data_IF_786544280293
#
_entry.id   IF_786544280293
#
_cell.length_a   1.000
_cell.length_b   1.000
_cell.length_c   1.000
_cell.angle_alpha   90.00
_cell.angle_beta   90.00
_cell.angle_gamma   90.00
#
_symmetry.space_group_name_H-M   'P 1'
#
loop_
_entity.id
_entity.type
_entity.pdbx_description
1 polymer ?
#
# COMPACT_ATOMS: atom_id res chain seq x y z
N UNK A 1 21.80 8.46 -49.52
CA UNK A 1 21.44 9.18 -47.92
C UNK A 1 19.92 7.96 -47.47
N UNK A 2 19.12 7.58 -48.25
CA UNK A 2 17.62 7.11 -48.42
C UNK A 2 18.02 5.34 -47.40
N UNK A 3 19.62 5.32 -48.19
CA UNK A 3 20.14 3.67 -47.93
C UNK A 3 20.54 3.49 -45.96
N UNK A 4 20.86 4.77 -45.41
CA UNK A 4 21.23 4.64 -44.38
C UNK A 4 20.27 4.53 -43.22
N UNK A 5 18.78 5.60 -43.88
CA UNK A 5 17.70 5.40 -43.01
C UNK A 5 16.83 4.45 -43.07
N UNK A 6 16.80 3.48 -43.66
CA UNK A 6 16.13 2.33 -43.30
C UNK A 6 17.59 1.06 -42.92
N UNK A 7 18.07 1.14 -42.99
CA UNK A 7 18.72 0.16 -42.03
C UNK A 7 18.97 0.75 -40.49
N UNK A 8 18.72 1.57 -40.31
CA UNK A 8 18.49 2.59 -38.69
C UNK A 8 16.91 2.06 -37.91
N UNK A 9 16.06 2.18 -39.34
CA UNK A 9 14.64 2.00 -38.81
C UNK A 9 14.40 0.30 -38.33
N UNK A 10 15.47 -0.33 -39.57
CA UNK A 10 15.29 -1.61 -39.34
C UNK A 10 15.62 -2.66 -37.50
N UNK A 11 17.24 -1.87 -37.78
CA UNK A 11 17.28 -2.29 -36.44
C UNK A 11 16.67 -1.61 -35.32
N UNK A 12 15.61 -0.88 -35.11
CA UNK A 12 15.30 -0.78 -33.95
C UNK A 12 13.81 -1.20 -34.06
N UNK A 13 13.38 -2.31 -35.00
CA UNK A 13 12.38 -2.71 -35.27
C UNK A 13 12.78 -4.31 -34.94
N UNK A 14 14.10 -4.70 -34.79
CA UNK A 14 14.35 -5.74 -34.77
C UNK A 14 14.37 -6.13 -33.09
N UNK A 15 14.87 -4.67 -32.82
CA UNK A 15 14.99 -4.57 -31.03
C UNK A 15 13.79 -4.56 -30.36
N UNK A 16 12.55 -4.19 -30.85
CA UNK A 16 10.91 -3.97 -30.47
C UNK A 16 10.96 -5.45 -30.62
N UNK A 17 10.52 -6.16 -31.79
CA UNK A 17 10.55 -8.06 -32.04
C UNK A 17 10.87 -8.61 -30.75
N UNK A 18 12.20 -8.45 -30.42
CA UNK A 18 13.22 -9.34 -29.48
C UNK A 18 12.74 -8.89 -28.22
N UNK A 19 11.50 -8.41 -28.04
CA UNK A 19 11.16 -8.48 -26.71
C UNK A 19 11.52 -7.39 -25.68
N UNK A 20 12.24 -5.93 -26.16
CA UNK A 20 12.97 -5.15 -25.31
C UNK A 20 12.22 -4.49 -24.21
N UNK A 21 10.79 -4.00 -24.77
CA UNK A 21 9.98 -3.75 -23.96
C UNK A 21 8.69 -4.36 -22.68
N UNK A 22 9.63 -4.57 -21.79
CA UNK A 22 9.02 -5.20 -20.45
C UNK A 22 7.76 -4.14 -19.78
N UNK A 23 6.40 -4.54 -19.77
CA UNK A 23 5.58 -3.61 -18.88
C UNK A 23 5.89 -3.89 -17.40
N UNK A 24 5.82 -2.76 -16.92
CA UNK A 24 6.84 -2.30 -15.61
C UNK A 24 5.18 -2.37 -14.61
N UNK A 25 5.05 -3.90 -13.79
CA UNK A 25 4.22 -4.38 -13.17
C UNK A 25 4.07 -3.47 -11.47
N UNK A 26 3.28 -2.63 -11.65
CA UNK A 26 2.74 -2.31 -9.95
C UNK A 26 2.46 -2.75 -8.87
N UNK A 27 2.97 -2.61 -8.05
CA UNK A 27 2.28 -2.78 -6.44
C UNK A 27 1.59 -2.25 -5.93
N UNK A 28 0.65 -2.87 -5.40
CA UNK A 28 -0.83 -2.29 -5.54
C UNK A 28 -0.20 -1.85 -3.92
N UNK A 29 -1.15 -0.82 -3.51
CA UNK A 29 -0.51 0.28 -2.00
C UNK A 29 -0.99 -0.39 -1.13
N UNK A 30 -1.93 -1.65 -1.17
CA UNK A 30 -2.58 -2.29 0.03
C UNK A 30 -2.34 -3.87 -0.17
N UNK A 31 -1.81 -4.17 -0.05
CA UNK A 31 -0.73 -5.75 -0.62
C UNK A 31 -1.89 -6.75 0.49
N UNK A 32 -2.18 -6.34 1.70
CA UNK A 32 -2.87 -7.07 2.83
C UNK A 32 -4.59 -7.35 2.19
N UNK A 33 -5.01 -6.39 1.76
CA UNK A 33 -6.48 -6.60 1.27
C UNK A 33 -6.56 -7.30 -0.08
N UNK A 34 -5.67 -8.06 -0.81
CA UNK A 34 -5.52 -8.94 -1.60
C UNK A 34 -6.99 -8.67 -2.67
N UNK A 35 -6.65 -7.27 -3.67
CA UNK A 35 -8.18 -6.39 -3.99
C UNK A 35 -9.07 -6.24 -3.20
N UNK A 36 -9.83 -6.99 -2.15
CA UNK A 36 -10.82 -6.67 -1.54
C UNK A 36 -10.52 -5.34 -0.91
N UNK A 37 -12.40 -4.58 -0.87
CA UNK A 37 -12.06 -3.32 -0.51
C UNK A 37 -12.11 -3.09 0.73
N UNK A 38 -12.47 -3.94 1.80
CA UNK A 38 -12.50 -3.91 3.05
C UNK A 38 -12.37 -5.66 3.41
N UNK A 39 -11.37 -5.81 4.43
CA UNK A 39 -11.14 -6.72 5.70
C UNK A 39 -11.46 -6.75 6.94
N UNK A 40 -11.93 -8.21 7.31
CA UNK A 40 -12.48 -8.33 8.44
C UNK A 40 -11.12 -8.34 9.47
N UNK A 41 -10.77 -8.01 10.86
CA UNK A 41 -10.17 -8.23 11.24
C UNK A 41 -10.33 -8.03 12.93
N UNK A 42 -9.37 -8.41 13.90
CA UNK A 42 -9.34 -8.59 15.33
C UNK A 42 -8.13 -7.87 15.69
N UNK A 43 -8.85 -6.98 16.50
CA UNK A 43 -7.59 -6.02 17.25
C UNK A 43 -6.65 -6.55 18.37
N UNK A 44 -5.50 -6.85 18.27
CA UNK A 44 -4.64 -7.01 18.74
C UNK A 44 -4.03 -5.84 19.99
N UNK A 45 -3.67 -5.03 19.86
CA UNK A 45 -4.07 -4.14 20.59
C UNK A 45 -3.70 -2.68 20.18
N UNK A 46 -4.08 -1.76 21.31
CA UNK A 46 -4.63 -0.09 20.79
C UNK A 46 -3.59 0.47 21.50
N UNK A 47 -3.37 1.65 21.01
CA UNK A 47 -1.81 2.39 20.92
C UNK A 47 -1.95 4.04 20.58
N UNK A 48 -1.17 5.13 21.28
CA UNK A 48 -0.74 5.77 20.58
C UNK A 48 0.61 5.89 19.54
N UNK A 49 0.74 6.81 18.52
CA UNK A 49 1.53 6.61 18.04
C UNK A 49 2.09 8.49 17.97
N UNK A 50 3.16 8.78 17.91
CA UNK A 50 4.08 10.59 17.46
C UNK A 50 4.01 10.21 15.64
N UNK A 51 3.39 11.34 14.72
CA UNK A 51 3.89 11.25 13.94
C UNK A 51 4.92 11.79 13.43
N UNK A 52 5.48 11.45 12.02
CA UNK A 52 6.96 12.23 11.01
C UNK A 52 7.14 13.60 11.37
N UNK A 53 8.00 14.11 12.13
CA UNK A 53 8.29 15.55 12.17
C UNK A 53 8.53 15.47 10.40
N UNK A 54 7.68 17.05 10.14
CA UNK A 54 7.24 18.39 10.80
C UNK A 54 5.96 18.49 11.50
N UNK A 55 5.43 17.23 11.93
CA UNK A 55 4.06 17.42 12.23
C UNK A 55 3.98 16.80 14.14
N UNK A 56 3.49 17.52 14.77
CA UNK A 56 3.23 17.14 16.13
C UNK A 56 1.83 16.92 16.52
N UNK A 57 1.77 16.06 16.92
CA UNK A 57 0.10 15.18 17.33
C UNK A 57 0.47 13.91 18.09
N UNK A 58 -0.79 13.75 18.62
CA UNK A 58 -1.20 12.42 18.95
C UNK A 58 -2.19 11.24 18.24
N UNK A 59 -1.59 10.50 17.37
CA UNK A 59 -2.63 9.76 16.43
C UNK A 59 -2.91 8.13 17.33
N UNK A 60 -3.98 7.86 17.34
CA UNK A 60 -4.79 6.83 17.85
C UNK A 60 -5.01 5.99 16.61
N UNK A 61 -3.82 4.39 16.90
CA UNK A 61 -3.33 3.48 16.14
C UNK A 61 -3.71 2.14 16.50
N UNK A 62 -4.20 1.24 15.92
CA UNK A 62 -4.63 -0.18 16.31
C UNK A 62 -3.56 -1.00 15.50
N UNK A 63 -3.03 -2.20 16.05
CA UNK A 63 -2.50 -3.59 15.66
C UNK A 63 -3.52 -4.47 15.22
N UNK A 64 -3.92 -4.79 14.37
CA UNK A 64 -4.58 -5.91 13.90
C UNK A 64 -4.70 -6.79 13.22
N UNK A 65 -4.84 -7.61 13.53
CA UNK A 65 -5.27 -9.01 12.79
C UNK A 65 -6.26 -9.34 11.66
N UNK A 66 -5.65 -9.63 10.32
CA UNK A 66 -6.24 -9.57 9.13
C UNK A 66 -6.90 -10.83 9.65
N UNK A 67 -8.13 -11.83 8.78
CA UNK A 67 -9.09 -13.29 8.80
C UNK A 67 -7.52 -13.66 7.54
N UNK A 68 -6.60 -13.09 7.38
CA UNK A 68 -5.83 -13.83 6.27
C UNK A 68 -4.62 -13.95 7.05
N UNK A 69 -4.16 -13.63 8.39
CA UNK A 69 -3.47 -14.11 9.58
C UNK A 69 -2.35 -13.17 9.45
N UNK A 70 -2.73 -11.99 8.75
CA UNK A 70 -1.05 -11.25 8.90
C UNK A 70 -1.39 -10.04 9.48
N UNK A 71 -0.82 -9.42 10.48
CA UNK A 71 -0.98 -8.06 11.06
C UNK A 71 -0.41 -7.28 10.60
N UNK A 72 -1.19 -5.95 10.94
CA UNK A 72 -1.08 -4.69 10.31
C UNK A 72 -1.52 -3.65 11.21
N UNK A 73 -0.95 -2.69 10.99
CA UNK A 73 -1.16 -1.04 11.28
C UNK A 73 -1.95 0.01 10.72
N UNK A 74 -3.36 -0.06 11.55
CA UNK A 74 -4.52 0.49 11.18
C UNK A 74 -4.51 1.86 12.18
N UNK A 75 -5.36 3.19 10.91
CA UNK A 75 -5.27 4.16 11.77
C UNK A 75 -6.88 4.57 12.27
N UNK A 76 -6.91 4.43 13.18
CA UNK A 76 -8.76 4.82 13.62
C UNK A 76 -8.64 6.48 13.54
N UNK A 77 -9.82 6.38 12.67
CA UNK A 77 -10.47 7.94 12.07
C UNK A 77 -11.29 8.70 13.49
N UNK A 78 -11.42 9.76 13.61
CA UNK A 78 -11.89 10.42 14.49
C UNK A 78 -11.32 10.73 15.69
N UNK A 79 -12.55 11.51 16.15
CA UNK A 79 -11.64 11.98 17.92
C UNK A 79 -11.90 10.64 19.05
N UNK A 80 -12.85 10.37 19.19
CA UNK A 80 -13.40 9.54 20.09
C UNK A 80 -13.03 7.77 19.30
N UNK A 81 -12.49 7.07 20.34
CA UNK A 81 -13.07 5.42 19.95
C UNK A 81 -13.23 4.62 21.60
N UNK A 82 -13.57 3.80 21.06
CA UNK A 82 -14.19 2.70 22.15
C UNK A 82 -13.66 1.40 21.77
N UNK A 83 -12.12 1.38 21.22
CA UNK A 83 -12.10 0.21 20.67
C UNK A 83 -11.00 -0.37 22.30
N UNK A 84 -11.26 -1.74 22.23
CA UNK A 84 -10.34 -2.70 22.89
C UNK A 84 -9.43 -4.16 22.59
N UNK A 85 -9.05 -4.45 23.13
CA UNK A 85 -8.00 -5.78 22.61
C UNK A 85 -9.39 -6.88 22.27
N UNK A 86 -8.98 -7.58 21.18
CA UNK A 86 -9.84 -8.44 20.74
C UNK A 86 -11.41 -7.97 19.90
N UNK A 87 -11.99 -6.66 19.76
CA UNK A 87 -12.70 -6.02 18.96
C UNK A 87 -12.58 -6.29 17.55
N UNK A 88 -14.20 -6.94 17.24
CA UNK A 88 -13.72 -7.42 15.72
C UNK A 88 -13.70 -5.74 14.86
N UNK A 89 -12.96 -5.75 13.67
CA UNK A 89 -13.05 -4.19 13.07
C UNK A 89 -13.32 -4.44 11.59
N UNK A 90 -13.47 -3.36 10.75
CA UNK A 90 -13.17 -3.76 9.15
C UNK A 90 -12.57 -2.32 9.30
N UNK A 91 -11.72 -3.44 8.16
CA UNK A 91 -10.23 -2.49 7.36
C UNK A 91 -10.61 -2.16 6.33
N UNK A 92 -9.99 -0.95 6.25
CA UNK A 92 -10.28 -0.24 4.59
C UNK A 92 -8.95 0.02 4.15
N UNK A 93 -8.35 0.26 3.00
CA UNK A 93 -7.14 -0.03 2.49
C UNK A 93 -6.63 1.68 2.43
N UNK A 94 -5.13 2.19 2.88
CA UNK A 94 -4.95 3.58 3.31
C UNK A 94 -3.88 4.00 3.60
N UNK A 95 -3.03 4.30 3.40
CA UNK A 95 -1.61 4.97 3.67
C UNK A 95 -1.98 6.32 4.78
N UNK A 96 -1.63 6.05 5.74
CA UNK A 96 -1.72 7.61 6.39
C UNK A 96 -0.49 8.05 6.11
N UNK A 97 -0.43 9.52 5.68
CA UNK A 97 1.04 10.27 5.15
C UNK A 97 1.79 10.57 6.86
N UNK A 98 1.21 10.43 7.88
CA UNK A 98 2.33 10.84 8.77
C UNK A 98 2.97 9.63 9.56
N UNK A 99 1.76 8.39 9.44
CA UNK A 99 2.69 7.65 10.88
C UNK A 99 3.47 6.16 9.51
N UNK A 100 4.43 6.28 9.75
CA UNK A 100 5.16 5.05 8.90
C UNK A 100 4.88 3.84 9.41
N UNK A 101 4.74 2.74 8.30
CA UNK A 101 3.87 1.21 8.58
C UNK A 101 2.45 1.31 8.94
N UNK A 102 1.44 2.41 8.87
CA UNK A 102 0.17 2.32 8.77
C UNK A 102 -0.31 2.38 7.23
N UNK A 103 -0.67 1.30 6.70
CA UNK A 103 -0.90 0.60 5.23
C UNK A 103 -2.38 0.10 5.51
#
# INVERSE_FOLDING_TARGET
MLALTLLFTDWILILVLRGCRKKIVKQSKAPLLEQCFQKKGVVSKVYTVKPRKPNSAVRKVCKVKLSTGQSCIAYIPGEGHNLQEHHVVLIRGGRTKDIPGCR
#
